data_IF_749709563879
#
_entry.id   IF_749709563879
#
_cell.length_a   1.000
_cell.length_b   1.000
_cell.length_c   1.000
_cell.angle_alpha   90.00
_cell.angle_beta   90.00
_cell.angle_gamma   90.00
#
_symmetry.space_group_name_H-M   'P 1'
#
loop_
_entity.id
_entity.type
_entity.pdbx_description
1 polymer ?
#
# COMPACT_ATOMS: atom_id res chain seq x y z
N UNK A 1 -13.92 47.81 -23.16
CA UNK A 1 -12.01 47.10 -22.67
C UNK A 1 -12.50 46.03 -21.64
N UNK A 2 -11.78 45.20 -22.78
CA UNK A 2 -12.02 43.51 -22.22
C UNK A 2 -10.77 43.79 -21.46
N UNK A 3 -10.83 43.36 -20.12
CA UNK A 3 -9.15 42.93 -19.24
C UNK A 3 -8.94 41.81 -19.39
N UNK A 4 -8.03 41.77 -20.02
CA UNK A 4 -6.93 40.07 -20.63
C UNK A 4 -6.59 39.67 -19.21
N UNK A 5 -7.19 39.05 -17.94
CA UNK A 5 -6.44 38.16 -17.21
C UNK A 5 -5.46 37.92 -17.65
N UNK A 6 -4.20 37.85 -17.73
CA UNK A 6 -3.27 36.30 -18.08
C UNK A 6 -3.08 36.23 -16.42
N UNK A 7 -3.44 34.84 -15.87
CA UNK A 7 -2.88 34.05 -15.02
C UNK A 7 -2.02 33.58 -14.85
N UNK A 8 -0.56 34.09 -14.15
CA UNK A 8 1.16 33.48 -14.37
C UNK A 8 0.71 32.22 -13.95
N UNK A 9 0.97 31.44 -14.38
CA UNK A 9 1.25 29.77 -13.83
C UNK A 9 2.72 29.82 -13.55
N UNK A 10 2.85 29.44 -12.07
CA UNK A 10 3.83 29.51 -11.37
C UNK A 10 4.58 28.01 -11.64
N UNK A 11 5.38 27.37 -12.54
CA UNK A 11 6.50 26.53 -12.37
C UNK A 11 7.42 26.50 -11.10
N UNK A 12 6.95 25.92 -9.95
CA UNK A 12 8.29 25.92 -9.18
C UNK A 12 8.73 24.68 -9.19
N UNK A 13 10.25 24.51 -9.69
CA UNK A 13 10.66 23.13 -9.32
C UNK A 13 11.12 23.22 -8.08
N UNK A 14 10.66 21.95 -7.22
CA UNK A 14 10.60 21.78 -5.84
C UNK A 14 12.40 20.46 -5.62
N UNK A 15 12.75 21.55 -5.06
CA UNK A 15 14.13 20.13 -4.88
C UNK A 15 13.64 19.19 -4.11
N UNK A 16 14.47 17.93 -4.22
CA UNK A 16 14.01 16.98 -3.66
C UNK A 16 14.84 16.55 -2.36
N UNK A 17 14.18 16.71 -1.07
CA UNK A 17 15.56 17.02 0.12
C UNK A 17 15.99 15.37 0.42
N UNK A 18 17.03 14.98 0.45
CA UNK A 18 18.08 14.09 0.34
C UNK A 18 17.60 12.78 1.47
N UNK A 19 17.43 11.79 0.67
CA UNK A 19 18.20 10.54 1.32
C UNK A 19 18.67 9.03 0.23
N UNK A 20 20.04 9.20 -0.44
CA UNK A 20 20.72 8.00 -1.51
C UNK A 20 19.87 7.39 -2.13
N UNK A 21 20.56 7.45 -3.73
CA UNK A 21 20.65 7.49 -4.66
C UNK A 21 20.16 8.73 -5.31
N UNK A 22 20.70 9.05 -6.49
CA UNK A 22 20.59 10.21 -7.49
C UNK A 22 19.28 8.95 -8.32
N UNK A 23 18.21 9.20 -8.07
CA UNK A 23 16.75 9.73 -8.94
C UNK A 23 17.49 10.65 -9.78
N UNK A 24 17.29 10.76 -11.30
CA UNK A 24 17.49 12.05 -11.86
C UNK A 24 15.96 12.88 -11.23
N UNK A 25 16.54 14.44 -11.66
CA UNK A 25 14.97 15.35 -11.30
C UNK A 25 14.05 14.85 -12.55
N UNK A 26 12.95 14.61 -11.98
CA UNK A 26 11.68 13.98 -12.69
C UNK A 26 11.27 15.38 -13.02
N UNK A 27 11.04 15.82 -15.13
CA UNK A 27 10.36 17.09 -15.28
C UNK A 27 9.08 16.64 -15.13
N UNK A 28 8.30 17.55 -13.94
CA UNK A 28 6.88 17.61 -14.28
C UNK A 28 6.42 19.27 -15.32
N UNK A 29 5.66 18.46 -15.70
CA UNK A 29 5.14 19.20 -16.50
C UNK A 29 3.78 19.73 -16.43
N UNK A 30 3.15 20.95 -16.63
CA UNK A 30 1.79 21.45 -16.42
C UNK A 30 1.16 21.95 -17.65
N UNK A 31 -0.15 21.46 -17.85
CA UNK A 31 -0.46 22.01 -19.67
C UNK A 31 -1.89 22.34 -19.07
N UNK A 32 -2.29 23.38 -19.69
CA UNK A 32 -3.29 23.93 -19.30
C UNK A 32 -4.16 23.50 -20.96
N UNK A 33 -5.53 22.77 -20.81
CA UNK A 33 -5.99 22.16 -22.06
C UNK A 33 -7.87 22.93 -21.84
N UNK A 34 -7.88 23.53 -22.19
CA UNK A 34 -9.42 23.72 -21.98
C UNK A 34 -9.84 24.06 -20.50
N UNK A 35 -11.10 23.30 -19.89
CA UNK A 35 -11.40 23.97 -18.65
C UNK A 35 -10.60 22.71 -17.92
N UNK A 36 -9.29 21.91 -18.08
CA UNK A 36 -8.47 21.16 -17.45
C UNK A 36 -6.69 21.63 -17.31
N UNK A 37 -6.39 20.98 -16.52
CA UNK A 37 -4.83 20.93 -16.46
C UNK A 37 -4.39 19.35 -16.55
N UNK A 38 -3.33 19.32 -17.54
CA UNK A 38 -2.77 17.98 -17.64
C UNK A 38 -1.12 18.02 -17.06
N UNK A 39 -1.22 17.25 -15.68
CA UNK A 39 0.04 17.33 -15.07
C UNK A 39 0.52 15.89 -15.91
N UNK A 40 2.48 16.11 -16.17
CA UNK A 40 2.52 14.59 -17.08
C UNK A 40 4.22 14.67 -16.60
N UNK A 41 4.56 13.63 -16.57
CA UNK A 41 6.13 12.98 -16.25
C UNK A 41 6.50 11.96 -17.31
N UNK A 42 7.81 11.91 -17.08
CA UNK A 42 8.48 10.40 -17.67
C UNK A 42 7.79 9.10 -16.85
N UNK A 43 7.42 7.96 -18.21
CA UNK A 43 6.71 7.05 -17.52
C UNK A 43 7.79 5.90 -17.14
N UNK A 44 9.05 6.39 -17.08
CA UNK A 44 10.10 5.67 -16.71
C UNK A 44 10.14 5.86 -15.23
N UNK A 45 9.16 6.76 -14.52
CA UNK A 45 9.34 6.95 -13.41
C UNK A 45 7.73 6.71 -12.64
N UNK A 46 6.96 6.10 -13.37
CA UNK A 46 5.64 6.04 -13.44
C UNK A 46 5.56 5.30 -12.10
N UNK A 47 5.94 4.48 -11.57
CA UNK A 47 6.17 3.45 -10.51
C UNK A 47 6.65 4.14 -9.08
N UNK A 48 7.58 5.09 -9.11
CA UNK A 48 8.05 5.69 -8.51
C UNK A 48 7.85 6.69 -7.17
N UNK A 49 6.71 7.51 -8.13
CA UNK A 49 6.17 8.96 -7.66
C UNK A 49 4.27 8.77 -7.66
N UNK A 50 4.11 9.69 -6.58
CA UNK A 50 2.63 10.07 -6.77
C UNK A 50 2.13 12.01 -7.38
N UNK A 51 1.39 12.05 -8.01
CA UNK A 51 1.29 13.29 -8.08
C UNK A 51 0.49 13.78 -6.55
N UNK A 52 0.77 14.92 -6.33
CA UNK A 52 0.56 16.09 -5.11
C UNK A 52 -0.24 17.31 -5.98
N UNK A 53 -1.08 17.92 -5.16
CA UNK A 53 -1.80 19.25 -5.33
C UNK A 53 -2.36 19.84 -3.92
N UNK A 54 -1.70 21.58 -4.16
CA UNK A 54 -2.06 22.21 -3.08
C UNK A 54 -2.42 23.00 -3.57
N UNK A 55 -3.38 24.25 -2.72
CA UNK A 55 -3.66 25.30 -3.24
C UNK A 55 -3.49 26.14 -2.73
N UNK A 56 -2.22 26.43 -2.00
CA UNK A 56 -1.73 27.21 -1.62
C UNK A 56 -0.24 26.77 -0.97
N UNK A 57 0.91 27.34 -1.10
CA UNK A 57 2.17 27.20 -0.69
C UNK A 57 2.54 27.78 1.30
N UNK A 58 1.66 28.16 1.69
CA UNK A 58 2.04 29.04 3.07
C UNK A 58 2.62 27.72 4.12
N UNK A 59 3.89 27.78 4.96
CA UNK A 59 3.70 26.83 5.38
C UNK A 59 3.03 26.68 6.71
N UNK A 60 2.55 25.36 7.16
CA UNK A 60 2.82 23.81 6.24
C UNK A 60 2.21 24.10 5.53
N UNK A 61 2.58 24.01 3.94
CA UNK A 61 1.31 24.00 2.64
C UNK A 61 1.02 22.10 2.97
N UNK A 62 -0.39 22.46 2.71
CA UNK A 62 -1.42 21.53 2.77
C UNK A 62 -1.22 20.78 1.69
N UNK A 63 -0.58 19.48 1.07
CA UNK A 63 -0.22 18.58 0.18
C UNK A 63 -1.05 17.90 0.26
N UNK A 64 -2.43 17.26 -0.68
CA UNK A 64 -2.97 15.70 -0.64
C UNK A 64 -2.66 15.44 -1.89
N UNK A 65 -3.08 14.21 -1.67
CA UNK A 65 -2.41 13.44 -3.23
C UNK A 65 -3.93 13.36 -4.39
N UNK A 66 -3.47 13.65 -5.29
CA UNK A 66 -4.27 13.90 -6.65
C UNK A 66 -5.05 12.61 -7.02
N UNK A 67 -6.38 12.36 -6.80
CA UNK A 67 -7.59 11.28 -6.71
C UNK A 67 -7.74 11.09 -8.37
N UNK A 68 -7.04 11.76 -9.14
CA UNK A 68 -6.89 11.62 -10.75
C UNK A 68 -6.43 10.19 -10.92
N UNK A 69 -7.38 9.43 -11.96
CA UNK A 69 -6.28 8.43 -12.27
C UNK A 69 -4.95 8.83 -13.57
N UNK A 70 -4.14 8.07 -13.29
CA UNK A 70 -3.06 7.90 -13.84
C UNK A 70 -2.66 7.25 -15.18
N UNK A 71 -2.84 8.15 -16.49
CA UNK A 71 -2.80 7.42 -17.61
C UNK A 71 -1.30 7.41 -18.02
N UNK A 72 -1.08 6.62 -19.06
CA UNK A 72 0.26 6.48 -19.61
C UNK A 72 -0.18 6.96 -21.34
N UNK A 73 1.05 7.63 -21.81
CA UNK A 73 0.52 7.67 -23.45
C UNK A 73 2.60 7.46 -23.86
N UNK A 74 2.54 6.34 -24.42
CA UNK A 74 3.99 6.69 -24.97
C UNK A 74 5.03 6.52 -23.60
N UNK A 75 6.19 7.20 -23.35
CA UNK A 75 6.95 7.26 -22.62
C UNK A 75 6.56 8.44 -21.63
N UNK A 76 5.47 8.64 -21.50
CA UNK A 76 4.72 9.76 -20.71
C UNK A 76 3.91 9.04 -19.52
N UNK A 77 3.62 9.51 -18.72
CA UNK A 77 2.63 9.76 -17.72
C UNK A 77 2.03 10.75 -17.38
N UNK A 78 0.32 10.66 -17.54
CA UNK A 78 -0.06 12.08 -17.02
C UNK A 78 -1.34 11.87 -16.12
N UNK A 79 -1.94 12.78 -15.86
CA UNK A 79 -3.00 13.25 -14.77
C UNK A 79 -3.53 14.32 -15.36
N UNK A 80 -4.84 14.16 -15.38
CA UNK A 80 -6.22 15.23 -16.05
C UNK A 80 -6.80 15.84 -15.44
N UNK A 81 -6.41 17.00 -14.02
CA UNK A 81 -7.44 17.76 -13.42
C UNK A 81 -8.45 18.64 -14.10
N UNK A 82 -9.57 18.90 -13.43
CA UNK A 82 -9.84 19.93 -13.67
C UNK A 82 -9.33 21.09 -12.41
N UNK A 83 -9.70 22.37 -13.67
CA UNK A 83 -9.47 24.00 -13.46
C UNK A 83 -10.00 24.36 -11.82
N UNK A 84 -9.78 24.17 -11.01
CA UNK A 84 -10.57 25.10 -9.70
C UNK A 84 -10.15 26.95 -9.73
N UNK A 85 -10.93 27.34 -8.99
CA UNK A 85 -10.75 28.24 -8.65
C UNK A 85 -9.71 28.24 -8.02
N UNK A 86 -8.55 30.22 -7.96
CA UNK A 86 -7.58 29.98 -7.44
C UNK A 86 -6.41 29.57 -7.90
N UNK A 87 -4.99 29.43 -7.07
CA UNK A 87 -3.71 29.10 -7.43
C UNK A 87 -3.55 27.42 -6.82
N UNK A 88 -3.21 26.72 -8.00
CA UNK A 88 -2.78 25.58 -7.82
C UNK A 88 -1.65 25.04 -7.87
N UNK A 89 -0.65 24.33 -7.18
CA UNK A 89 0.74 23.73 -7.22
C UNK A 89 0.00 21.92 -7.42
N UNK A 90 1.49 21.70 -7.88
CA UNK A 90 1.73 20.20 -8.36
C UNK A 90 2.88 19.71 -7.77
N UNK A 91 3.44 18.79 -7.10
CA UNK A 91 4.60 18.13 -7.28
C UNK A 91 4.83 16.28 -7.20
N UNK A 92 5.64 16.14 -7.84
CA UNK A 92 5.86 14.43 -7.52
C UNK A 92 6.28 14.46 -6.33
N UNK A 93 5.54 13.38 -5.38
CA UNK A 93 6.65 12.61 -4.36
C UNK A 93 7.01 11.35 -4.52
N UNK A 94 7.37 10.79 -4.30
CA UNK A 94 8.09 9.67 -3.77
C UNK A 94 7.17 8.77 -3.15
N UNK A 95 7.37 7.36 -3.66
CA UNK A 95 6.58 5.98 -2.26
C UNK A 95 8.10 5.93 -1.13
N UNK A 96 7.27 5.68 -0.02
CA UNK A 96 8.48 5.34 0.76
C UNK A 96 8.65 3.55 0.29
N UNK A 97 9.76 3.40 0.01
CA UNK A 97 10.33 2.44 -0.43
C UNK A 97 10.42 1.59 0.90
N UNK A 98 9.93 0.58 1.33
CA UNK A 98 9.76 -0.62 2.26
C UNK A 98 11.23 -1.61 1.95
N UNK A 99 10.92 -1.74 0.94
CA UNK A 99 11.71 -3.41 0.58
C UNK A 99 11.98 -3.06 -1.32
N UNK A 100 13.34 -2.76 -1.52
CA UNK A 100 13.86 -2.68 -2.76
C UNK A 100 14.71 -3.95 -3.51
N UNK A 101 14.72 -5.18 -2.39
CA UNK A 101 15.71 -6.09 -2.99
C UNK A 101 16.72 -5.97 -2.32
N UNK A 102 17.39 -5.13 -1.38
CA UNK A 102 18.33 -5.10 -1.33
C UNK A 102 18.45 -4.92 0.66
N UNK A 103 17.63 -3.97 0.86
CA UNK A 103 17.63 -4.04 2.31
C UNK A 103 16.50 -4.08 3.12
N UNK A 104 16.94 -4.95 4.55
CA UNK A 104 15.90 -5.23 5.32
C UNK A 104 14.98 -3.85 6.44
N UNK A 105 16.00 -3.00 6.09
CA UNK A 105 16.31 -1.68 7.45
C UNK A 105 14.90 -1.35 7.83
N UNK A 106 13.70 -1.21 7.09
CA UNK A 106 12.28 -0.67 6.99
C UNK A 106 11.63 -1.65 8.18
N UNK A 107 12.03 -2.90 8.35
CA UNK A 107 11.23 -4.21 9.33
C UNK A 107 12.39 -4.56 10.31
N UNK A 108 10.88 -4.98 11.17
CA UNK A 108 12.12 -5.90 12.58
C UNK A 108 10.89 -7.30 12.65
N UNK A 109 11.16 -7.87 13.43
CA UNK A 109 10.53 -8.50 14.02
C UNK A 109 9.36 -8.12 15.00
N UNK A 110 8.17 -9.20 15.29
CA UNK A 110 6.69 -8.53 15.92
C UNK A 110 7.31 -9.02 17.08
N UNK A 111 7.40 -7.68 17.99
CA UNK A 111 7.96 -7.98 19.52
C UNK A 111 8.71 -8.03 19.64
N UNK A 112 10.09 -7.74 18.74
CA UNK A 112 11.42 -7.41 18.58
C UNK A 112 12.47 -6.50 18.23
N UNK A 113 12.80 -5.96 18.52
CA UNK A 113 14.11 -4.93 18.33
C UNK A 113 14.69 -5.05 16.72
N UNK A 114 15.11 -6.60 16.41
CA UNK A 114 15.83 -5.97 15.17
C UNK A 114 15.03 -7.37 14.40
N UNK A 115 15.61 -7.08 12.86
CA UNK A 115 15.31 -8.15 11.81
C UNK A 115 15.66 -9.95 12.22
N UNK A 116 14.37 -10.70 11.45
CA UNK A 116 14.71 -12.19 12.10
C UNK A 116 15.24 -12.62 10.69
N UNK A 117 16.91 -12.62 10.57
CA UNK A 117 17.79 -13.44 9.56
C UNK A 117 17.41 -14.63 9.74
N UNK A 118 17.49 -15.57 10.61
CA UNK A 118 16.82 -16.93 10.79
C UNK A 118 15.67 -17.40 10.01
N UNK A 119 14.52 -16.34 9.78
CA UNK A 119 13.12 -16.70 9.68
C UNK A 119 13.06 -16.04 8.30
N UNK A 120 13.80 -15.13 7.60
CA UNK A 120 13.46 -14.00 6.58
C UNK A 120 15.22 -14.04 6.04
N UNK A 121 14.94 -13.58 4.74
CA UNK A 121 16.30 -13.65 3.69
C UNK A 121 16.01 -12.98 2.53
N UNK A 122 16.92 -12.03 1.94
CA UNK A 122 17.44 -11.96 0.53
C UNK A 122 17.61 -12.99 -0.52
N UNK A 123 16.44 -13.22 -1.41
CA UNK A 123 17.16 -13.91 -2.91
C UNK A 123 18.16 -13.28 -3.32
N UNK A 124 19.52 -13.89 -4.21
CA UNK A 124 20.20 -13.17 -5.05
C UNK A 124 19.07 -12.83 -5.89
N UNK A 125 18.21 -13.01 -5.90
CA UNK A 125 17.09 -12.06 -7.21
C UNK A 125 16.71 -11.23 -6.83
N UNK A 126 16.79 -10.51 -4.92
CA UNK A 126 16.46 -9.47 -4.51
C UNK A 126 14.72 -9.90 -3.95
N UNK A 127 13.89 -11.25 -3.58
CA UNK A 127 13.25 -11.37 -3.31
C UNK A 127 13.20 -11.62 -1.79
N UNK A 128 12.27 -10.97 -0.82
CA UNK A 128 12.41 -10.68 0.74
C UNK A 128 11.56 -12.74 0.62
N UNK A 129 11.94 -13.47 1.21
CA UNK A 129 11.62 -14.86 1.26
C UNK A 129 11.38 -14.94 2.86
N UNK A 130 10.54 -15.21 3.23
CA UNK A 130 10.36 -16.75 4.60
C UNK A 130 11.39 -18.07 4.35
N UNK A 131 11.94 -18.32 5.51
CA UNK A 131 12.33 -19.60 5.38
C UNK A 131 11.45 -20.89 6.02
N UNK A 132 11.36 -22.02 5.50
CA UNK A 132 10.74 -22.78 5.34
C UNK A 132 11.08 -23.81 6.67
N UNK A 133 9.83 -23.76 7.21
CA UNK A 133 9.10 -24.87 8.34
C UNK A 133 9.57 -24.21 9.63
N UNK A 134 9.33 -22.70 9.67
CA UNK A 134 9.72 -21.90 10.64
C UNK A 134 8.21 -21.46 11.71
N UNK A 135 7.19 -21.57 10.78
CA UNK A 135 5.64 -20.91 11.03
C UNK A 135 6.29 -19.75 12.61
N UNK A 136 6.60 -18.78 11.96
CA UNK A 136 7.68 -18.25 12.98
C UNK A 136 7.55 -16.51 12.85
N UNK A 137 8.37 -15.61 13.48
CA UNK A 137 8.36 -14.48 13.52
C UNK A 137 7.63 -13.83 12.46
N UNK A 138 6.96 -13.48 12.04
CA UNK A 138 6.38 -12.39 11.33
C UNK A 138 7.33 -11.15 11.42
N UNK A 139 7.00 -10.25 10.35
CA UNK A 139 8.13 -8.80 10.24
C UNK A 139 7.05 -7.63 10.20
N UNK A 140 7.36 -6.53 11.58
CA UNK A 140 6.56 -5.47 10.87
C UNK A 140 7.48 -4.33 10.79
N UNK A 141 6.60 -3.25 9.80
CA UNK A 141 7.76 -2.07 9.64
C UNK A 141 8.07 -1.23 10.76
N UNK A 142 9.11 -0.76 10.74
CA UNK A 142 9.79 0.11 11.80
C UNK A 142 8.47 1.92 12.43
N UNK A 143 8.41 1.73 10.97
CA UNK A 143 6.97 2.82 11.24
C UNK A 143 5.74 2.41 11.58
N UNK A 144 4.69 3.56 11.91
CA UNK A 144 3.90 3.05 12.33
C UNK A 144 2.64 3.42 11.20
N UNK A 145 1.45 3.35 10.68
CA UNK A 145 0.58 4.23 9.57
C UNK A 145 -0.62 4.07 9.90
N UNK A 146 -1.57 4.62 9.82
CA UNK A 146 -3.15 5.82 10.11
C UNK A 146 -3.68 5.96 8.81
N UNK A 147 -3.33 6.53 7.81
CA UNK A 147 -3.82 6.27 6.26
C UNK A 147 -2.76 6.04 5.41
N UNK A 148 -3.54 5.17 4.40
CA UNK A 148 -2.11 4.67 3.44
C UNK A 148 -2.17 3.98 2.63
N UNK A 149 -1.70 3.86 1.73
CA UNK A 149 -1.68 3.00 0.20
C UNK A 149 -0.57 2.12 0.24
N UNK A 150 -0.50 0.79 0.73
CA UNK A 150 0.63 -0.03 0.39
C UNK A 150 0.68 -1.06 -1.19
N UNK A 151 1.51 -0.84 -1.83
CA UNK A 151 1.93 -1.80 -3.06
C UNK A 151 2.81 -2.61 -2.88
N UNK A 152 2.62 -3.97 -3.07
CA UNK A 152 3.46 -5.11 -3.30
C UNK A 152 3.36 -6.39 -4.22
N UNK A 153 4.46 -6.69 -4.39
CA UNK A 153 4.64 -8.18 -5.41
C UNK A 153 4.31 -9.27 -4.32
N UNK A 154 3.83 -10.57 -4.57
CA UNK A 154 3.96 -11.97 -3.84
C UNK A 154 3.85 -12.79 -4.54
N UNK A 155 4.30 -14.36 -4.55
CA UNK A 155 4.19 -15.16 -5.10
C UNK A 155 4.61 -15.93 -4.11
N UNK A 156 3.51 -17.45 -3.85
CA UNK A 156 3.86 -19.08 -3.13
C UNK A 156 4.71 -19.72 -3.94
N UNK A 157 4.96 -20.89 -2.65
CA UNK A 157 5.44 -22.14 -3.50
C UNK A 157 3.68 -22.97 -2.99
N UNK A 158 4.44 -24.06 -3.46
CA UNK A 158 3.00 -25.31 -3.34
C UNK A 158 2.83 -25.20 -1.78
N UNK A 159 1.65 -25.11 -1.49
CA UNK A 159 0.89 -25.13 -0.06
C UNK A 159 1.17 -23.35 0.89
N UNK A 160 1.76 -22.52 0.11
CA UNK A 160 2.05 -21.67 0.98
C UNK A 160 0.94 -20.96 1.53
N UNK A 161 1.21 -20.03 2.76
CA UNK A 161 0.51 -19.41 3.41
C UNK A 161 0.47 -17.94 3.93
N UNK A 162 0.84 -17.05 4.01
CA UNK A 162 0.89 -15.60 4.36
C UNK A 162 -0.39 -14.61 4.48
N UNK A 163 -0.04 -14.12 4.85
CA UNK A 163 -0.95 -12.33 4.88
C UNK A 163 0.02 -11.22 5.25
N UNK A 164 -0.88 -9.78 4.90
CA UNK A 164 -0.77 -8.76 5.18
C UNK A 164 -1.61 -8.36 6.26
N UNK A 165 -0.72 -7.98 7.34
CA UNK A 165 -1.78 -7.34 8.47
C UNK A 165 -1.65 -5.86 8.36
N UNK A 166 -2.44 -5.36 8.32
CA UNK A 166 -2.38 -4.05 8.77
C UNK A 166 -3.08 -3.23 10.10
N UNK A 167 -2.36 -1.97 10.65
CA UNK A 167 -2.96 -1.50 11.98
C UNK A 167 -2.22 -2.40 12.96
N UNK A 168 -1.89 -2.98 12.75
CA UNK A 168 -0.82 -4.24 14.19
C UNK A 168 -0.65 -3.11 15.13
N UNK A 169 -0.84 -3.64 16.34
CA UNK A 169 -0.06 -3.07 17.25
C UNK A 169 0.08 -4.65 18.00
N UNK A 170 1.51 -4.40 19.17
CA UNK A 170 2.08 -4.99 19.54
C UNK A 170 1.62 -5.27 21.40
N UNK A 171 -0.04 -5.35 21.45
CA UNK A 171 -0.82 -5.71 22.55
C UNK A 171 -0.65 -7.06 23.03
N UNK A 172 -1.15 -8.08 21.84
CA UNK A 172 -1.34 -9.43 22.06
C UNK A 172 0.04 -10.05 21.41
N UNK A 173 0.19 -11.25 22.02
CA UNK A 173 1.44 -12.34 22.08
C UNK A 173 1.69 -12.29 20.04
N UNK A 174 0.81 -12.34 19.03
CA UNK A 174 0.29 -12.66 18.29
C UNK A 174 -0.42 -11.44 17.50
N UNK A 175 0.37 -10.91 16.02
CA UNK A 175 -0.59 -9.71 15.38
C UNK A 175 -1.46 -10.07 14.80
N UNK A 176 -1.87 -11.27 14.21
CA UNK A 176 -3.56 -11.45 13.92
C UNK A 176 -4.11 -11.34 15.07
N UNK A 177 -3.97 -11.14 16.00
CA UNK A 177 -4.53 -11.12 17.58
C UNK A 177 -5.40 -9.77 17.61
N UNK A 178 -4.78 -8.57 16.91
CA UNK A 178 -4.82 -6.90 16.95
C UNK A 178 -5.32 -6.90 15.74
N UNK A 179 -5.43 -6.90 14.44
CA UNK A 179 -5.21 -6.61 13.31
C UNK A 179 -5.98 -7.49 12.13
N UNK A 180 -6.69 -6.63 11.42
CA UNK A 180 -7.23 -7.56 10.14
C UNK A 180 -5.48 -7.94 9.05
N UNK A 181 -6.11 -9.09 8.40
CA UNK A 181 -5.33 -9.47 7.11
C UNK A 181 -5.82 -9.44 5.80
N UNK A 182 -4.91 -8.95 5.20
CA UNK A 182 -5.37 -9.45 3.71
C UNK A 182 -4.23 -10.90 3.09
N UNK A 183 -5.31 -11.77 3.23
CA UNK A 183 -5.30 -13.19 2.76
C UNK A 183 -4.10 -13.37 1.33
N UNK A 184 -2.69 -13.80 2.06
CA UNK A 184 -2.05 -14.53 0.57
C UNK A 184 -1.70 -16.54 0.96
N UNK A 185 -2.22 -17.02 -0.13
CA UNK A 185 -2.28 -18.47 0.21
C UNK A 185 -2.27 -19.34 -1.22
N UNK A 186 -1.71 -19.96 -1.34
CA UNK A 186 -2.29 -21.07 -2.09
C UNK A 186 -3.50 -21.90 -2.74
N UNK A 187 -4.21 -21.21 -3.20
CA UNK A 187 -6.16 -21.17 -3.14
C UNK A 187 -5.81 -22.80 -3.82
N UNK A 188 -4.91 -23.01 -4.36
CA UNK A 188 -4.89 -24.51 -5.20
C UNK A 188 -4.52 -25.73 -4.10
N UNK A 189 -3.82 -25.77 -3.33
CA UNK A 189 -3.68 -26.72 -2.66
C UNK A 189 -4.08 -26.64 -1.19
N UNK A 190 -5.33 -26.54 -1.02
CA UNK A 190 -6.42 -25.97 -0.06
C UNK A 190 -7.83 -26.08 -0.17
N UNK A 191 -8.75 -27.05 0.39
CA UNK A 191 -10.54 -27.04 0.32
C UNK A 191 -10.80 -25.79 1.81
N UNK A 192 -10.64 -24.63 1.02
CA UNK A 192 -10.89 -23.61 1.70
C UNK A 192 -12.07 -22.46 1.79
N UNK A 193 -12.67 -22.32 3.25
CA UNK A 193 -13.45 -21.39 2.90
C UNK A 193 -13.35 -20.15 2.17
N UNK A 194 -14.32 -19.39 1.05
CA UNK A 194 -13.90 -18.56 0.33
C UNK A 194 -13.40 -17.07 1.17
N UNK A 195 -13.51 -17.22 2.35
CA UNK A 195 -13.49 -16.12 3.21
C UNK A 195 -11.36 -16.41 3.85
N UNK A 196 -11.31 -17.59 3.65
CA UNK A 196 -9.67 -17.55 3.39
C UNK A 196 -9.03 -17.70 2.41
N UNK A 197 -9.51 -17.59 0.98
CA UNK A 197 -8.93 -17.47 -0.16
C UNK A 197 -7.85 -16.13 0.17
N UNK A 198 -7.21 -16.32 -1.43
CA UNK A 198 -6.62 -14.85 -1.29
C UNK A 198 -6.99 -13.60 -1.69
N UNK A 199 -6.59 -12.92 -1.40
CA UNK A 199 -7.41 -11.13 -1.18
C UNK A 199 -8.36 -11.45 -0.21
N UNK A 200 -8.86 -12.10 0.34
CA UNK A 200 -10.07 -12.31 1.08
C UNK A 200 -9.56 -11.41 2.83
N UNK A 201 -10.30 -10.47 3.02
CA UNK A 201 -10.12 -10.04 4.60
C UNK A 201 -10.41 -11.71 5.53
N UNK A 202 -9.47 -12.15 5.81
CA UNK A 202 -9.01 -13.45 6.48
C UNK A 202 -10.33 -13.70 7.31
N UNK A 203 -10.57 -14.89 7.25
CA UNK A 203 -11.77 -15.25 7.90
C UNK A 203 -13.09 -14.74 8.54
N UNK A 204 -13.29 -13.30 7.56
CA UNK A 204 -14.19 -11.96 7.83
C UNK A 204 -14.79 -11.84 6.89
N UNK A 205 -14.36 -11.75 5.24
CA UNK A 205 -14.93 -11.22 3.97
C UNK A 205 -14.15 -11.77 2.69
N UNK A 206 -14.48 -12.20 2.10
CA UNK A 206 -14.40 -13.18 0.89
C UNK A 206 -14.04 -12.73 -0.04
N UNK A 207 -13.54 -12.42 -1.10
CA UNK A 207 -13.00 -11.53 -2.12
C UNK A 207 -14.31 -12.24 -3.35
N UNK A 208 -14.06 -11.11 -3.91
CA UNK A 208 -15.70 -10.52 -4.66
C UNK A 208 -15.39 -11.31 -6.33
N UNK A 209 -13.94 -11.52 -6.92
CA UNK A 209 -13.63 -12.22 -8.26
C UNK A 209 -12.54 -13.09 -7.86
N UNK A 210 -12.16 -14.50 -8.65
CA UNK A 210 -10.78 -15.27 -8.62
C UNK A 210 -10.04 -14.54 -9.91
N UNK A 211 -9.36 -13.36 -9.22
CA UNK A 211 -8.20 -13.11 -10.26
C UNK A 211 -6.80 -13.61 -9.90
N UNK A 212 -6.18 -14.79 -9.16
CA UNK A 212 -5.34 -14.91 -8.52
C UNK A 212 -4.49 -15.43 -9.95
N UNK A 213 -3.41 -15.37 -9.75
CA UNK A 213 -1.83 -16.57 -10.57
C UNK A 213 -1.62 -17.70 -10.07
N UNK A 214 -1.74 -18.32 -11.01
CA UNK A 214 -1.22 -19.83 -10.54
C UNK A 214 0.09 -20.04 -9.72
N UNK A 215 0.05 -20.79 -9.04
CA UNK A 215 1.58 -21.00 -7.79
C UNK A 215 2.49 -21.23 -8.72
N UNK A 216 3.48 -19.86 -7.84
CA UNK A 216 4.97 -19.25 -8.56
C UNK A 216 5.01 -18.77 -9.46
N UNK A 217 3.75 -17.90 -9.43
CA UNK A 217 3.45 -16.77 -10.19
C UNK A 217 3.29 -15.60 -9.46
N UNK A 218 3.79 -14.49 -10.08
CA UNK A 218 3.83 -12.87 -9.07
C UNK A 218 2.66 -12.29 -9.45
N UNK A 219 2.25 -11.70 -8.08
CA UNK A 219 0.98 -11.47 -8.19
C UNK A 219 1.13 -10.06 -7.52
N UNK A 220 0.17 -9.06 -8.16
CA UNK A 220 0.30 -7.80 -7.67
C UNK A 220 -0.91 -7.08 -6.83
N UNK A 221 -0.60 -6.75 -5.22
CA UNK A 221 -1.41 -6.17 -4.63
C UNK A 221 -1.19 -4.50 -4.05
N UNK A 222 -2.52 -4.40 -3.71
CA UNK A 222 -2.82 -2.90 -3.62
C UNK A 222 -4.04 -3.06 -2.10
N UNK A 223 -3.31 -2.23 -1.36
CA UNK A 223 -4.19 -2.21 -0.11
C UNK A 223 -4.34 -0.85 -0.13
N UNK A 224 -5.54 -0.48 0.35
CA UNK A 224 -5.60 1.09 0.72
C UNK A 224 -6.87 1.31 1.99
N UNK A 225 -6.12 1.90 2.98
CA UNK A 225 -6.77 2.16 4.25
C UNK A 225 -6.87 3.73 4.23
N UNK A 226 -8.24 4.50 4.62
CA UNK A 226 -8.06 5.81 4.63
C UNK A 226 -9.73 5.71 5.58
N UNK A 227 -9.09 6.95 6.88
CA UNK A 227 -10.24 6.22 7.27
C UNK A 227 -10.46 5.14 7.97
N UNK A 228 -11.98 4.68 7.48
CA UNK A 228 -11.97 3.89 8.05
C UNK A 228 -12.56 2.63 7.26
N UNK A 229 -12.22 3.15 5.61
CA UNK A 229 -12.40 2.89 4.87
C UNK A 229 -11.06 1.87 4.07
N UNK A 230 -11.51 0.44 3.55
CA UNK A 230 -10.34 -0.33 3.28
C UNK A 230 -10.84 -0.81 2.24
N UNK A 231 -9.54 -1.15 1.03
CA UNK A 231 -10.12 -1.68 0.03
C UNK A 231 -8.54 -2.80 -0.38
N UNK A 232 -8.52 -4.17 -1.09
CA UNK A 232 -7.96 -5.00 -0.83
C UNK A 232 -8.25 -5.21 -2.61
N UNK A 233 -6.87 -5.20 -3.46
CA UNK A 233 -7.03 -4.94 -4.56
C UNK A 233 -6.25 -6.18 -5.06
N UNK A 234 -6.38 -7.15 -6.29
CA UNK A 234 -5.51 -8.32 -6.76
C UNK A 234 -5.37 -8.22 -7.99
N UNK A 235 -3.98 -8.29 -8.64
CA UNK A 235 -3.95 -8.19 -9.60
C UNK A 235 -4.87 -6.74 -10.62
N UNK A 236 -5.20 -5.86 -10.19
CA UNK A 236 -5.76 -4.77 -10.76
C UNK A 236 -7.22 -4.83 -10.32
N UNK A 237 -7.83 -5.65 -10.25
CA UNK A 237 -9.07 -5.64 -9.38
C UNK A 237 -9.60 -5.90 -7.69
N UNK A 238 -10.45 -4.96 -7.46
CA UNK A 238 -10.77 -4.85 -6.53
C UNK A 238 -11.28 -5.92 -5.83
N UNK A 239 -11.08 -6.78 -4.88
CA UNK A 239 -11.44 -7.89 -4.43
C UNK A 239 -12.13 -7.88 -3.41
N UNK A 240 -11.91 -7.20 -2.41
CA UNK A 240 -13.08 -6.86 -1.20
C UNK A 240 -12.62 -5.41 -0.72
N UNK A 241 -13.95 -5.15 -0.28
CA UNK A 241 -14.56 -3.38 0.20
C UNK A 241 -15.01 -3.41 1.48
N UNK A 242 -14.50 -2.70 2.37
CA UNK A 242 -15.28 -2.61 3.66
C UNK A 242 -15.31 -1.49 4.52
N UNK A 243 -16.10 -1.20 5.39
CA UNK A 243 -15.58 -0.24 6.80
C UNK A 243 -15.41 -0.73 7.91
N UNK A 244 -13.91 -0.18 8.65
CA UNK A 244 -14.11 -0.46 9.91
C UNK A 244 -14.58 -0.24 10.37
N UNK A 245 -15.00 -0.50 11.97
CA UNK A 245 -15.94 0.35 13.16
C UNK A 245 -17.48 0.48 11.95
N UNK A 246 -17.97 0.02 11.26
CA UNK A 246 -19.15 -0.32 10.68
C UNK A 246 -19.68 -1.19 12.01
N UNK A 247 -20.99 -1.09 11.93
CA UNK A 247 -22.04 -2.45 12.40
C UNK A 247 -21.96 -3.98 12.22
N UNK A 248 -21.75 -3.85 10.60
CA UNK A 248 -21.47 -5.05 9.88
C UNK A 248 -20.52 -5.54 10.31
N UNK A 249 -19.04 -4.84 9.90
CA UNK A 249 -17.78 -5.46 10.32
C UNK A 249 -17.75 -5.75 11.80
N UNK A 250 -18.40 -5.25 12.63
CA UNK A 250 -18.72 -5.34 14.38
C UNK A 250 -18.78 -6.91 14.62
N UNK A 251 -20.32 -6.85 13.58
CA UNK A 251 -20.95 -8.36 13.56
C UNK A 251 -20.08 -9.23 12.75
N UNK A 252 -19.42 -9.19 11.99
CA UNK A 252 -18.49 -10.47 11.62
C UNK A 252 -17.67 -10.85 12.54
N UNK A 253 -16.97 -9.57 13.23
CA UNK A 253 -15.87 -10.13 14.21
C UNK A 253 -16.54 -10.43 15.11
N UNK A 254 -17.46 -9.97 15.84
CA UNK A 254 -18.67 -10.99 16.85
C UNK A 254 -18.60 -12.39 16.96
N UNK A 255 -18.98 -12.77 15.26
CA UNK A 255 -19.62 -14.05 15.23
C UNK A 255 -18.46 -14.76 14.64
N UNK A 256 -17.44 -14.70 14.70
CA UNK A 256 -15.97 -14.98 14.10
C UNK A 256 -15.64 -15.79 15.68
N UNK A 257 -15.29 -17.07 15.61
CA UNK A 257 -14.41 -17.78 16.77
C UNK A 257 -12.77 -17.97 16.67
N UNK A 258 -12.19 -16.92 15.81
CA UNK A 258 -10.61 -16.78 16.10
C UNK A 258 -10.53 -15.09 16.68
N UNK A 259 -11.91 -14.32 16.25
CA UNK A 259 -11.57 -13.02 16.42
C UNK A 259 -12.29 -12.36 17.59
N UNK A 260 -13.61 -12.96 18.00
CA UNK A 260 -14.25 -12.18 19.16
C UNK A 260 -13.79 -12.53 20.35
N UNK A 261 -12.43 -13.43 20.56
CA UNK A 261 -12.08 -13.38 22.06
C UNK A 261 -11.15 -12.04 22.13
N UNK A 262 -11.00 -11.46 21.27
CA UNK A 262 -9.90 -10.53 20.72
C UNK A 262 -10.65 -8.88 21.34
N UNK A 263 -10.46 -8.52 21.93
CA UNK A 263 -11.43 -6.98 22.74
C UNK A 263 -10.79 -5.58 21.70
N UNK A 264 -9.36 -5.99 21.23
CA UNK A 264 -8.09 -4.46 20.56
C UNK A 264 -8.50 -5.43 19.06
N UNK A 265 -9.08 -6.69 18.38
CA UNK A 265 -8.95 -6.31 17.53
C UNK A 265 -9.95 -5.41 16.52
N UNK A 266 -8.93 -5.04 15.21
CA UNK A 266 -9.33 -3.98 14.13
C UNK A 266 -9.71 -2.92 15.08
N UNK A 267 -9.20 -2.54 16.18
CA UNK A 267 -9.73 -1.19 17.10
C UNK A 267 -8.57 -0.21 17.03
N UNK A 268 -7.43 -0.51 16.57
CA UNK A 268 -6.12 0.99 16.33
C UNK A 268 -6.52 1.45 15.12
N UNK A 269 -6.57 3.21 15.16
CA UNK A 269 -6.47 3.85 13.70
C UNK A 269 -5.20 4.14 13.54
N UNK A 270 -4.15 3.49 13.93
CA UNK A 270 -2.62 3.75 13.39
C UNK A 270 -1.87 2.06 13.84
N UNK A 271 -1.44 1.85 13.26
CA UNK A 271 -0.67 0.92 13.78
C UNK A 271 1.07 0.10 12.14
N UNK A 272 1.69 -0.89 12.51
CA UNK A 272 2.48 -1.47 11.89
C UNK A 272 1.71 -1.92 11.03
N UNK A 273 2.00 -1.95 9.76
CA UNK A 273 1.86 -2.98 8.62
C UNK A 273 2.92 -4.44 8.86
N UNK A 274 2.55 -5.19 8.71
CA UNK A 274 3.22 -6.43 9.14
C UNK A 274 3.09 -7.51 7.97
N UNK A 275 3.93 -8.65 7.82
CA UNK A 275 4.07 -9.73 6.67
C UNK A 275 4.46 -10.98 7.58
N UNK A 276 2.88 -11.94 7.04
CA UNK A 276 3.35 -13.18 8.29
C UNK A 276 4.33 -14.54 7.49
N UNK A 277 4.95 -14.79 9.01
CA UNK A 277 5.38 -15.84 7.96
C UNK A 277 4.77 -17.32 8.78
N UNK A 278 3.99 -17.89 7.73
CA UNK A 278 3.23 -18.66 8.47
C UNK A 278 3.76 -20.51 8.13
N UNK A 279 3.05 -21.04 6.92
CA UNK A 279 3.96 -22.12 6.02
C UNK A 279 4.08 -21.46 4.69
N UNK A 280 5.03 -22.62 4.39
CA UNK A 280 6.08 -22.52 3.43
C UNK A 280 6.38 -21.81 2.41
N UNK A 281 7.43 -21.24 2.08
CA UNK A 281 7.94 -20.03 0.63
C UNK A 281 6.84 -19.17 0.42
N UNK A 282 7.26 -18.27 1.02
CA UNK A 282 6.46 -16.75 0.41
C UNK A 282 7.32 -15.99 -0.58
N UNK A 283 7.72 -15.77 -1.52
CA UNK A 283 8.32 -14.09 -1.48
C UNK A 283 7.84 -13.04 -1.86
N UNK A 284 8.13 -12.15 -1.30
CA UNK A 284 7.52 -10.62 -1.61
C UNK A 284 8.94 -9.69 -2.12
N UNK A 285 8.53 -8.41 -2.69
CA UNK A 285 9.46 -7.54 -3.99
C UNK A 285 8.47 -6.36 -4.11
N UNK A 286 9.16 -5.39 -4.26
CA UNK A 286 8.38 -4.19 -4.23
C UNK A 286 7.88 -3.64 -3.52
N UNK A 287 7.59 -3.48 -2.47
CA UNK A 287 7.47 -3.06 -1.52
C UNK A 287 7.12 -2.03 -0.93
N UNK A 288 6.45 -0.68 -1.15
CA UNK A 288 6.00 0.58 -1.06
C UNK A 288 5.23 1.44 -0.58
N UNK A 289 4.97 1.90 0.57
CA UNK A 289 3.82 2.72 0.90
C UNK A 289 3.68 4.38 0.80
N UNK A 290 2.32 4.62 0.99
CA UNK A 290 2.63 5.78 0.64
C UNK A 290 1.37 6.46 1.72
N UNK A 291 1.88 7.72 2.48
CA UNK A 291 0.65 8.54 3.35
C UNK A 291 -0.33 9.11 2.94
N UNK A 292 -1.83 8.65 3.28
CA UNK A 292 -2.59 9.25 2.61
C UNK A 292 -3.31 10.84 3.74
N UNK A 293 -3.56 11.82 3.17
CA UNK A 293 -3.77 12.79 3.78
C UNK A 293 -4.88 12.58 4.83
N UNK A 294 -5.17 12.44 6.06
CA UNK A 294 -6.50 12.73 6.80
C UNK A 294 -7.52 13.51 6.31
N UNK A 295 -8.88 13.25 5.98
CA UNK A 295 -9.75 13.54 5.89
C UNK A 295 -10.23 14.72 7.33
#
# INVERSE_FOLDING_TARGET
MKSNFTSLLTVISALAEFFATQLAATDLRVTRISTNIVVSWPAAAAGDFYLQVATNLTEPAAWKNATTAIGTNGSTCYSTIEVAPGSQFYRLKAWDVLFDGTSTAAFRGYRQAFFPNDQWNITLNGELKSVEGTGGTHIITTNEYDDFELLWEWKTGVNGNSGVLYRVTEYYDEAWQSAPEYQLIDDASYSLDPRQASGAVYGLIAPTNEVLRSTGQWNQCRLLVQSNHVEHWLNGNKVAEYELNSPGFAALVASSPNFSPYLQFAKARKGYLAFQNWTPEVWLRNIKVRRLASE
#
